data_IF_882356252284
#
_entry.id   IF_882356252284
#
_cell.length_a   1.000
_cell.length_b   1.000
_cell.length_c   1.000
_cell.angle_alpha   90.00
_cell.angle_beta   90.00
_cell.angle_gamma   90.00
#
_symmetry.space_group_name_H-M   'P 1'
#
loop_
_entity.id
_entity.type
_entity.pdbx_description
1 polymer ?
#
# COMPACT_ATOMS: atom_id res chain seq x y z
N UNK A 1 27.31 -33.67 31.28
CA UNK A 1 26.50 -33.49 30.98
C UNK A 1 27.19 -31.68 29.86
N UNK A 2 26.97 -31.37 28.53
CA UNK A 2 27.36 -30.19 28.21
C UNK A 2 26.55 -29.07 28.74
N UNK A 3 26.84 -28.08 28.93
CA UNK A 3 26.30 -26.93 29.41
C UNK A 3 24.73 -26.63 28.21
N UNK A 4 23.39 -26.91 29.14
CA UNK A 4 22.10 -26.67 27.91
C UNK A 4 22.30 -24.92 27.86
N UNK A 5 22.49 -25.19 25.94
CA UNK A 5 22.29 -23.69 25.11
C UNK A 5 21.26 -22.62 25.56
N UNK A 6 21.25 -21.74 25.55
CA UNK A 6 19.86 -20.70 25.87
C UNK A 6 18.92 -21.41 25.02
N UNK A 7 17.74 -21.23 25.28
CA UNK A 7 16.27 -21.84 24.12
C UNK A 7 16.27 -20.92 23.55
N UNK A 8 16.58 -19.45 23.77
CA UNK A 8 16.99 -18.69 22.45
C UNK A 8 17.45 -18.62 21.15
N UNK A 9 19.31 -19.23 21.54
CA UNK A 9 20.02 -19.80 20.64
C UNK A 9 19.91 -21.19 20.32
N UNK A 10 18.99 -21.94 20.72
CA UNK A 10 18.59 -23.14 20.19
C UNK A 10 17.69 -23.37 19.01
N UNK A 11 16.79 -22.22 19.65
CA UNK A 11 15.60 -22.06 18.71
C UNK A 11 15.84 -21.49 17.10
N UNK A 12 16.62 -20.55 17.19
CA UNK A 12 17.25 -19.41 16.49
C UNK A 12 17.54 -19.72 15.28
N UNK A 13 16.94 -19.45 13.46
CA UNK A 13 18.01 -19.98 12.88
C UNK A 13 19.18 -19.02 12.44
N UNK A 14 20.08 -19.52 11.40
CA UNK A 14 21.20 -18.46 11.35
C UNK A 14 20.29 -17.70 10.40
N UNK A 15 20.83 -16.27 10.56
CA UNK A 15 20.23 -15.53 9.46
C UNK A 15 20.35 -15.60 8.18
N UNK A 16 21.82 -16.71 7.37
CA UNK A 16 21.82 -17.16 6.74
C UNK A 16 20.85 -18.13 5.90
N UNK A 17 20.53 -18.95 7.06
CA UNK A 17 19.67 -20.12 6.51
C UNK A 17 18.37 -19.59 5.86
N UNK A 18 18.30 -20.61 4.88
CA UNK A 18 17.31 -19.81 3.92
C UNK A 18 15.50 -20.11 4.19
N UNK A 19 15.24 -19.28 4.24
CA UNK A 19 13.87 -19.06 5.05
C UNK A 19 13.62 -18.09 6.31
N UNK A 20 14.96 -17.83 6.83
CA UNK A 20 14.93 -17.14 7.88
C UNK A 20 14.67 -15.57 8.01
N UNK A 21 14.66 -15.18 9.37
CA UNK A 21 14.35 -13.27 9.08
C UNK A 21 15.36 -12.77 8.18
N UNK A 22 16.76 -13.17 8.60
CA UNK A 22 17.87 -12.32 7.70
C UNK A 22 17.81 -12.89 6.30
N UNK A 23 16.98 -14.10 5.63
CA UNK A 23 17.42 -14.39 3.85
C UNK A 23 16.26 -13.87 3.90
N UNK A 24 15.03 -13.34 4.41
CA UNK A 24 14.28 -12.36 3.66
C UNK A 24 14.79 -10.87 3.59
N UNK A 25 14.96 -10.52 4.82
CA UNK A 25 15.97 -9.11 5.09
C UNK A 25 16.85 -9.05 3.42
N UNK A 26 17.51 -9.91 3.21
CA UNK A 26 18.39 -10.01 2.11
C UNK A 26 17.80 -10.38 0.37
N UNK A 27 16.38 -10.85 0.94
CA UNK A 27 15.68 -11.16 -0.22
C UNK A 27 15.37 -10.05 -1.74
N UNK A 28 16.15 -10.17 -2.60
CA UNK A 28 16.38 -9.16 -4.11
C UNK A 28 15.00 -9.85 -5.06
N UNK A 29 14.30 -8.78 -5.43
CA UNK A 29 13.22 -9.00 -6.57
C UNK A 29 13.83 -10.27 -7.78
N UNK A 30 15.15 -9.95 -8.25
CA UNK A 30 15.69 -11.28 -9.06
C UNK A 30 15.72 -12.39 -8.68
N UNK A 31 15.40 -12.69 -7.70
CA UNK A 31 15.90 -13.89 -6.72
C UNK A 31 14.59 -14.61 -6.86
N UNK A 32 13.23 -13.81 -7.17
CA UNK A 32 12.09 -14.60 -6.60
C UNK A 32 11.15 -15.85 -7.67
N UNK A 33 11.97 -15.30 -8.66
CA UNK A 33 11.11 -16.01 -9.59
C UNK A 33 11.95 -17.60 -9.68
N UNK A 34 13.25 -17.71 -9.34
CA UNK A 34 13.93 -18.90 -8.49
C UNK A 34 13.54 -19.39 -7.55
N UNK A 35 12.84 -18.69 -6.39
CA UNK A 35 12.44 -18.94 -5.45
C UNK A 35 11.48 -19.78 -5.08
N UNK A 36 11.90 -21.19 -5.19
CA UNK A 36 10.65 -22.51 -4.43
C UNK A 36 10.41 -22.70 -3.69
N UNK A 37 9.39 -21.89 -3.59
CA UNK A 37 8.66 -21.31 -2.14
C UNK A 37 7.98 -23.17 -1.56
N UNK A 38 7.42 -23.05 -0.58
CA UNK A 38 7.41 -24.57 -0.17
C UNK A 38 5.55 -24.45 0.08
N UNK A 39 5.20 -25.27 -0.05
CA UNK A 39 3.74 -25.52 0.29
C UNK A 39 3.58 -25.56 1.23
N UNK A 40 2.89 -24.46 2.10
CA UNK A 40 2.19 -24.22 3.39
C UNK A 40 0.83 -25.05 3.50
N UNK A 41 0.50 -25.69 4.46
CA UNK A 41 -0.63 -27.05 4.09
C UNK A 41 -1.74 -25.89 4.67
N UNK A 42 -3.25 -26.33 4.14
CA UNK A 42 -4.71 -25.49 4.77
C UNK A 42 -4.64 -25.72 6.43
N UNK A 43 -5.33 -24.83 6.58
CA UNK A 43 -5.72 -24.35 8.04
C UNK A 43 -6.52 -26.10 8.37
N UNK A 44 -6.05 -25.86 9.78
CA UNK A 44 -6.33 -27.64 10.63
C UNK A 44 -6.04 -28.77 9.71
N UNK A 45 -4.62 -27.99 9.09
CA UNK A 45 -4.01 -29.83 8.73
C UNK A 45 -3.74 -30.99 9.80
N UNK A 46 -3.10 -30.40 11.40
CA UNK A 46 -2.65 -30.73 12.18
C UNK A 46 -3.75 -31.75 12.79
N UNK A 47 -3.35 -32.81 12.56
CA UNK A 47 -4.49 -33.58 13.60
C UNK A 47 -3.73 -34.29 15.38
N UNK A 48 -2.66 -34.03 15.62
CA UNK A 48 -1.88 -34.58 16.49
C UNK A 48 -0.47 -34.03 16.89
N UNK A 49 0.09 -34.21 17.78
CA UNK A 49 1.32 -33.70 17.89
C UNK A 49 2.04 -34.23 19.24
N UNK A 50 3.34 -35.11 19.21
CA UNK A 50 3.90 -36.06 20.48
C UNK A 50 5.49 -34.95 20.45
N UNK A 51 5.85 -34.58 21.58
CA UNK A 51 7.32 -34.04 22.18
C UNK A 51 8.06 -34.99 22.06
N UNK A 52 9.18 -35.47 21.61
CA UNK A 52 10.31 -36.14 21.56
C UNK A 52 12.30 -35.35 22.77
N UNK A 53 12.57 -36.18 23.25
CA UNK A 53 13.57 -35.78 23.40
C UNK A 53 14.90 -36.20 22.29
N UNK A 54 14.44 -36.64 21.32
CA UNK A 54 15.60 -36.95 20.20
C UNK A 54 16.36 -35.39 19.95
N UNK A 55 17.37 -35.35 19.84
CA UNK A 55 18.16 -34.04 19.05
C UNK A 55 18.20 -34.47 17.89
N UNK A 56 17.55 -34.12 17.09
CA UNK A 56 18.10 -35.02 15.33
C UNK A 56 19.24 -33.98 14.98
N UNK A 57 19.81 -34.13 14.71
CA UNK A 57 21.35 -34.04 13.70
C UNK A 57 20.81 -34.28 11.81
N UNK A 58 20.43 -34.52 11.29
CA UNK A 58 19.36 -34.77 10.30
C UNK A 58 18.73 -33.68 9.79
N UNK A 59 19.41 -32.97 8.04
CA UNK A 59 19.35 -31.77 7.35
C UNK A 59 17.27 -32.00 7.09
N UNK A 60 17.03 -32.96 7.00
CA UNK A 60 15.09 -33.15 7.19
C UNK A 60 14.78 -32.43 8.65
N UNK A 61 14.84 -32.37 9.49
CA UNK A 61 14.52 -32.36 10.69
C UNK A 61 14.92 -30.72 11.05
N UNK A 62 15.90 -30.35 10.76
CA UNK A 62 16.44 -28.87 11.37
C UNK A 62 16.34 -27.57 10.45
N UNK A 63 16.31 -27.95 8.95
CA UNK A 63 16.29 -27.36 7.65
C UNK A 63 14.71 -27.52 6.81
N UNK A 64 14.51 -26.25 6.32
CA UNK A 64 13.21 -26.53 5.35
C UNK A 64 13.93 -27.02 3.99
N UNK A 65 13.43 -28.28 3.29
CA UNK A 65 13.52 -28.86 1.78
C UNK A 65 12.27 -28.59 1.26
N UNK A 66 12.90 -28.77 -0.34
CA UNK A 66 11.61 -28.40 -1.67
C UNK A 66 10.58 -28.92 -1.55
N UNK A 67 10.21 -30.11 -0.86
CA UNK A 67 8.82 -30.89 -0.45
C UNK A 67 9.06 -30.96 1.02
N UNK A 68 9.28 -30.38 1.92
CA UNK A 68 8.37 -29.94 2.83
C UNK A 68 7.18 -29.68 3.21
N UNK A 69 6.61 -29.92 4.02
CA UNK A 69 4.84 -29.39 4.13
C UNK A 69 5.13 -28.23 5.12
N UNK A 70 5.04 -26.99 4.92
CA UNK A 70 4.89 -26.28 6.19
C UNK A 70 3.44 -26.11 6.66
N UNK A 71 3.40 -26.27 7.79
CA UNK A 71 1.78 -26.06 8.52
C UNK A 71 1.42 -24.98 8.94
N UNK A 72 0.45 -24.55 8.16
CA UNK A 72 -0.68 -23.18 8.45
C UNK A 72 0.09 -22.32 9.86
N UNK A 73 0.18 -21.20 10.28
CA UNK A 73 0.57 -20.19 11.09
C UNK A 73 -0.39 -20.34 12.20
N UNK A 74 -1.97 -20.61 12.14
CA UNK A 74 -2.64 -20.88 12.82
C UNK A 74 -2.74 -22.10 13.66
N UNK A 75 -2.08 -23.14 12.98
CA UNK A 75 -2.06 -24.34 13.68
C UNK A 75 -0.59 -24.84 14.60
N UNK A 76 0.01 -24.00 14.11
CA UNK A 76 1.48 -24.45 14.30
C UNK A 76 1.53 -23.14 15.61
N UNK A 77 0.77 -21.99 15.86
CA UNK A 77 1.33 -21.24 17.09
C UNK A 77 1.14 -21.76 17.87
N UNK A 78 0.07 -22.84 18.79
CA UNK A 78 -0.04 -23.60 19.95
C UNK A 78 0.69 -24.18 20.36
N UNK A 79 1.85 -25.22 19.25
CA UNK A 79 3.17 -25.61 19.31
C UNK A 79 3.90 -25.01 19.69
N UNK A 80 3.96 -23.69 18.82
CA UNK A 80 5.33 -22.97 19.00
C UNK A 80 5.37 -22.59 20.72
N UNK A 81 4.04 -22.14 21.29
CA UNK A 81 3.87 -21.34 22.58
C UNK A 81 4.64 -22.14 23.58
N UNK A 82 4.10 -23.36 23.27
CA UNK A 82 4.85 -24.84 24.78
C UNK A 82 6.31 -24.48 24.31
N UNK A 83 7.04 -23.90 23.13
CA UNK A 83 8.89 -24.76 23.07
C UNK A 83 9.08 -24.37 24.63
N UNK A 84 9.03 -23.23 24.87
CA UNK A 84 10.12 -23.19 26.38
C UNK A 84 9.66 -23.96 27.27
N UNK A 85 8.53 -23.64 27.87
CA UNK A 85 8.24 -24.83 28.92
C UNK A 85 8.69 -26.20 28.61
N UNK A 86 8.37 -26.97 27.19
CA UNK A 86 9.04 -28.14 27.00
C UNK A 86 10.60 -28.62 27.00
N UNK A 87 11.03 -27.44 26.30
CA UNK A 87 12.87 -27.20 26.30
C UNK A 87 13.12 -27.37 27.60
N UNK A 88 12.71 -26.69 28.39
CA UNK A 88 13.18 -27.13 29.97
C UNK A 88 12.86 -28.29 30.79
N UNK A 89 12.09 -29.21 30.31
CA UNK A 89 11.64 -30.75 30.45
C UNK A 89 12.46 -31.77 29.66
N UNK A 90 13.76 -31.35 28.83
CA UNK A 90 14.46 -32.08 27.84
C UNK A 90 14.14 -32.24 26.64
N UNK A 91 12.99 -31.68 26.12
CA UNK A 91 12.48 -31.76 25.11
C UNK A 91 13.10 -31.25 23.95
N UNK A 92 13.53 -31.51 22.73
CA UNK A 92 14.16 -30.66 21.18
C UNK A 92 13.03 -31.36 20.56
N UNK A 93 12.21 -32.09 20.23
CA UNK A 93 11.62 -31.93 19.15
C UNK A 93 10.11 -32.49 19.18
N UNK A 94 9.22 -32.19 17.93
CA UNK A 94 7.82 -32.36 17.89
C UNK A 94 8.18 -33.32 16.42
N UNK A 95 7.16 -34.41 16.99
CA UNK A 95 6.70 -34.92 15.94
C UNK A 95 5.06 -34.76 16.04
N UNK A 96 4.81 -33.95 14.38
CA UNK A 96 3.18 -33.43 14.15
C UNK A 96 2.50 -35.04 12.96
N UNK A 97 1.44 -34.80 12.86
CA UNK A 97 0.89 -35.49 12.18
C UNK A 97 0.03 -34.35 11.23
N UNK A 98 0.04 -34.84 10.17
CA UNK A 98 -0.84 -34.01 9.26
C UNK A 98 -1.85 -34.99 8.82
N UNK A 99 -3.13 -34.18 8.22
CA UNK A 99 -4.12 -34.59 7.68
C UNK A 99 -4.58 -33.79 6.35
N UNK A 100 -3.65 -34.44 5.45
CA UNK A 100 -4.22 -33.57 3.91
C UNK A 100 -4.81 -34.58 3.36
N UNK A 101 -5.82 -34.17 2.36
CA UNK A 101 -6.59 -34.70 1.53
C UNK A 101 -6.67 -36.06 2.04
N UNK A 102 -7.23 -36.32 3.16
CA UNK A 102 -6.83 -37.91 3.67
C UNK A 102 -5.99 -38.84 3.90
N UNK A 103 -4.55 -38.08 3.86
CA UNK A 103 -3.77 -38.77 3.65
C UNK A 103 -3.26 -38.21 5.13
N UNK A 104 -2.89 -39.01 6.14
CA UNK A 104 -2.37 -39.01 7.55
C UNK A 104 -0.42 -39.20 7.00
N UNK A 105 0.18 -38.16 7.38
CA UNK A 105 1.63 -38.78 7.88
C UNK A 105 2.08 -37.63 9.17
N UNK A 106 3.03 -38.46 9.43
CA UNK A 106 4.32 -37.75 10.60
C UNK A 106 5.26 -37.44 10.36
N UNK A 107 5.85 -35.90 10.58
CA UNK A 107 7.29 -35.70 10.75
C UNK A 107 7.32 -34.78 11.72
N UNK A 108 8.88 -35.08 11.54
CA UNK A 108 9.52 -34.39 13.33
C UNK A 108 10.02 -33.47 12.55
N UNK A 109 9.70 -32.14 13.56
CA UNK A 109 10.39 -31.28 13.63
C UNK A 109 11.16 -30.66 14.48
N UNK A 110 12.75 -29.53 14.29
CA UNK A 110 13.44 -29.54 15.34
C UNK A 110 12.81 -28.04 15.56
N UNK A 111 13.18 -27.36 16.78
CA UNK A 111 12.50 -26.31 16.97
C UNK A 111 12.80 -25.10 15.98
N UNK A 112 13.90 -24.89 15.88
CA UNK A 112 14.36 -24.05 14.67
C UNK A 112 13.43 -23.99 13.05
N UNK A 113 13.49 -25.09 13.07
CA UNK A 113 12.52 -25.70 11.77
C UNK A 113 11.20 -25.34 12.17
N UNK A 114 10.57 -25.29 12.96
CA UNK A 114 9.45 -24.56 13.69
C UNK A 114 9.32 -23.02 13.25
N UNK A 115 10.61 -22.49 13.97
CA UNK A 115 10.69 -20.84 13.45
C UNK A 115 10.68 -20.90 11.92
N UNK A 116 11.60 -21.57 11.53
CA UNK A 116 11.61 -21.05 9.94
C UNK A 116 10.26 -21.19 8.91
N UNK A 117 9.35 -22.40 9.89
CA UNK A 117 7.74 -22.50 9.58
C UNK A 117 7.05 -21.54 9.37
N UNK A 118 7.03 -20.97 10.66
CA UNK A 118 6.70 -18.99 10.89
C UNK A 118 6.95 -18.41 10.16
N UNK A 119 8.19 -18.36 9.82
CA UNK A 119 9.00 -16.89 8.73
C UNK A 119 8.39 -17.39 7.45
N UNK A 120 8.61 -18.46 7.14
CA UNK A 120 7.87 -18.70 6.04
C UNK A 120 6.45 -17.95 5.73
N UNK A 121 5.36 -18.16 7.17
CA UNK A 121 3.88 -17.94 6.56
C UNK A 121 4.08 -17.05 7.54
N UNK A 122 4.75 -15.74 7.83
CA UNK A 122 4.71 -14.51 8.07
C UNK A 122 4.77 -13.60 6.33
N UNK A 123 5.59 -14.08 5.54
CA UNK A 123 6.72 -13.84 4.99
C UNK A 123 5.58 -14.10 3.23
N UNK A 124 4.59 -14.75 3.31
CA UNK A 124 3.75 -16.05 2.29
C UNK A 124 3.41 -14.51 1.55
N UNK A 125 2.63 -13.51 1.78
CA UNK A 125 2.05 -12.66 1.22
C UNK A 125 2.82 -12.01 0.39
N UNK A 126 3.93 -10.89 1.12
CA UNK A 126 5.51 -10.66 0.49
C UNK A 126 5.91 -11.25 -0.65
N UNK A 127 5.98 -12.78 -0.85
CA UNK A 127 6.11 -13.86 -1.97
C UNK A 127 5.44 -13.43 -2.56
N UNK A 128 4.43 -13.83 -2.51
CA UNK A 128 3.33 -13.83 -3.74
C UNK A 128 3.36 -12.40 -4.55
N UNK A 129 2.94 -11.32 -3.31
CA UNK A 129 2.84 -9.84 -4.40
C UNK A 129 3.98 -9.69 -5.24
N UNK A 130 5.36 -9.63 -4.86
CA UNK A 130 6.54 -9.92 -5.38
C UNK A 130 6.61 -10.38 -6.59
N UNK A 131 6.49 -11.71 -6.42
CA UNK A 131 6.09 -12.65 -7.86
C UNK A 131 5.25 -12.10 -9.07
N UNK A 132 4.11 -11.85 -8.57
CA UNK A 132 3.22 -10.88 -9.44
C UNK A 132 3.53 -9.67 -9.58
N UNK A 133 4.44 -8.91 -9.21
CA UNK A 133 4.85 -7.29 -9.11
C UNK A 133 6.46 -7.39 -10.20
N UNK A 134 7.13 -8.73 -10.89
CA UNK A 134 7.96 -9.36 -11.23
C UNK A 134 7.55 -9.68 -12.67
N UNK A 135 6.39 -10.22 -12.22
CA UNK A 135 5.75 -10.88 -14.03
C UNK A 135 5.10 -9.14 -14.53
N UNK A 136 4.33 -8.42 -13.87
CA UNK A 136 3.89 -7.34 -14.68
C UNK A 136 5.12 -6.80 -15.29
N UNK A 137 6.15 -6.38 -14.16
CA UNK A 137 6.89 -5.90 -15.30
C UNK A 137 7.59 -6.48 -16.63
N UNK A 138 7.74 -7.60 -16.08
CA UNK A 138 7.98 -8.45 -17.61
C UNK A 138 7.49 -8.28 -18.65
N UNK A 139 6.18 -8.78 -18.43
CA UNK A 139 5.05 -9.39 -18.96
C UNK A 139 4.28 -7.41 -20.20
N UNK A 140 4.23 -6.45 -19.17
CA UNK A 140 3.65 -5.47 -19.44
C UNK A 140 4.28 -4.12 -19.95
N UNK A 141 6.34 -4.34 -19.89
CA UNK A 141 7.17 -3.62 -20.11
C UNK A 141 6.93 -2.14 -18.98
N UNK A 142 6.62 -2.90 -17.41
CA UNK A 142 6.09 -1.42 -16.89
C UNK A 142 7.78 -0.16 -16.74
N UNK A 143 9.03 -1.17 -17.14
CA UNK A 143 9.96 -0.39 -17.02
C UNK A 143 10.64 -0.44 -18.08
N UNK A 144 10.71 0.58 -19.30
CA UNK A 144 11.48 0.40 -20.62
C UNK A 144 12.92 0.38 -20.65
N UNK A 145 13.28 1.12 -19.71
CA UNK A 145 14.71 1.11 -19.16
C UNK A 145 15.62 0.41 -18.49
N UNK A 146 16.65 -0.45 -19.64
CA UNK A 146 16.97 -1.65 -19.00
C UNK A 146 17.70 -1.37 -18.11
N UNK A 147 18.04 -0.20 -17.63
CA UNK A 147 19.00 0.63 -16.17
C UNK A 147 18.21 0.75 -15.01
N UNK A 148 16.99 1.21 -15.32
CA UNK A 148 15.80 1.04 -14.25
C UNK A 148 15.14 -0.22 -13.91
N UNK A 149 15.01 -1.20 -15.39
CA UNK A 149 14.78 -2.47 -14.63
C UNK A 149 15.99 -3.05 -13.88
N UNK A 150 16.92 -3.23 -14.36
CA UNK A 150 18.12 -3.84 -13.52
C UNK A 150 18.51 -3.30 -12.26
N UNK A 151 18.00 -2.05 -11.66
CA UNK A 151 18.06 -1.40 -10.54
C UNK A 151 16.94 -1.60 -9.49
N UNK A 152 15.62 -2.06 -10.10
CA UNK A 152 14.71 -2.42 -9.69
C UNK A 152 14.66 -3.66 -8.77
N UNK A 153 15.03 -5.01 -9.97
CA UNK A 153 15.74 -6.13 -9.45
C UNK A 153 16.90 -6.60 -8.78
N UNK A 154 17.60 -5.45 -8.60
CA UNK A 154 18.45 -5.53 -7.65
C UNK A 154 18.15 -5.17 -5.89
N UNK A 155 16.76 -4.59 -6.17
CA UNK A 155 16.50 -3.89 -4.67
C UNK A 155 16.07 -5.41 -3.86
N UNK A 156 16.18 -4.77 -2.39
CA UNK A 156 15.75 -5.89 -1.17
C UNK A 156 14.29 -5.97 -1.77
N UNK A 157 13.28 -6.72 -1.53
CA UNK A 157 11.99 -6.68 -1.86
C UNK A 157 11.44 -5.60 -0.48
N UNK A 158 12.15 -6.02 0.91
CA UNK A 158 11.66 -5.65 2.05
C UNK A 158 12.29 -3.99 2.11
N UNK A 159 12.85 -3.43 0.99
CA UNK A 159 13.36 -1.70 1.27
C UNK A 159 11.98 -1.17 0.83
N UNK A 160 12.25 -0.13 1.43
CA UNK A 160 10.82 1.09 1.65
C UNK A 160 11.10 1.79 0.36
N UNK A 161 10.13 2.32 0.03
CA UNK A 161 10.11 3.36 -1.31
C UNK A 161 10.70 4.33 -0.86
N UNK A 162 11.18 4.76 -1.88
CA UNK A 162 12.51 5.82 -1.50
C UNK A 162 11.62 7.51 -2.09
N UNK A 163 12.02 8.51 -1.36
CA UNK A 163 11.77 9.43 -1.34
C UNK A 163 10.35 10.47 -1.84
N UNK A 164 9.93 9.89 -0.57
CA UNK A 164 8.72 10.08 0.30
C UNK A 164 8.45 10.76 1.28
N UNK A 165 7.43 10.91 1.78
CA UNK A 165 7.66 11.62 3.42
C UNK A 165 7.29 10.66 4.28
N UNK A 166 6.26 9.84 3.55
CA UNK A 166 5.63 8.74 3.99
C UNK A 166 6.49 7.29 3.57
N UNK A 167 7.30 7.43 4.20
CA UNK A 167 8.51 6.22 3.99
C UNK A 167 8.02 4.77 4.70
N UNK A 168 7.05 4.50 4.86
CA UNK A 168 6.80 2.89 5.70
C UNK A 168 6.27 2.11 4.64
N UNK A 169 5.77 2.13 3.59
CA UNK A 169 5.70 1.26 2.47
C UNK A 169 6.94 0.71 1.82
N UNK A 170 6.40 -0.83 2.61
CA UNK A 170 7.53 -1.68 1.10
C UNK A 170 7.23 -1.75 -0.23
N UNK A 171 8.75 -2.08 -0.90
CA UNK A 171 9.04 -2.37 -2.41
C UNK A 171 7.43 -2.93 -2.45
N UNK A 172 7.50 -4.37 -1.87
CA UNK A 172 6.65 -5.52 -2.32
C UNK A 172 4.99 -5.28 -2.41
N UNK A 173 4.66 -4.09 -1.42
CA UNK A 173 3.34 -3.93 -1.31
C UNK A 173 3.18 -2.83 -2.77
N UNK A 174 3.73 -2.74 -3.43
CA UNK A 174 3.49 -1.75 -4.56
C UNK A 174 2.50 -3.22 -5.25
N UNK A 175 2.92 -4.32 -5.05
CA UNK A 175 2.13 -5.45 -5.97
C UNK A 175 0.43 -5.13 -5.59
N UNK A 176 0.03 -4.81 -4.49
CA UNK A 176 -1.32 -4.49 -4.42
C UNK A 176 -1.77 -3.54 -5.30
N UNK A 177 -1.11 -2.78 -6.00
CA UNK A 177 -1.77 -2.10 -7.17
C UNK A 177 -1.74 -2.81 -8.06
N UNK A 178 -1.78 -4.39 -8.79
CA UNK A 178 -2.29 -5.26 -9.40
C UNK A 178 -3.32 -6.23 -9.20
N UNK A 179 -4.05 -6.29 -10.30
CA UNK A 179 -5.44 -7.37 -10.43
C UNK A 179 -6.30 -7.08 -10.14
N UNK A 180 -7.27 -7.77 -9.53
CA UNK A 180 -8.30 -7.13 -8.52
C UNK A 180 -7.96 -7.41 -7.23
N UNK A 181 -7.01 -6.85 -6.68
CA UNK A 181 -6.71 -6.56 -5.30
C UNK A 181 -6.94 -5.82 -4.62
N UNK A 182 -7.19 -6.36 -2.78
CA UNK A 182 -7.13 -4.88 -2.20
C UNK A 182 -6.30 -4.08 -1.96
N UNK A 183 -6.35 -2.55 -2.21
CA UNK A 183 -5.16 -1.48 -2.36
C UNK A 183 -4.75 -1.32 -0.85
N UNK A 184 -3.76 -1.23 -0.03
CA UNK A 184 -3.53 -0.60 1.16
C UNK A 184 -3.39 0.69 1.54
N UNK A 185 -4.15 1.25 2.72
CA UNK A 185 -4.40 2.45 2.66
C UNK A 185 -3.14 3.39 2.66
N UNK A 186 -1.66 2.43 3.06
CA UNK A 186 -0.38 3.32 3.00
C UNK A 186 0.12 3.43 1.20
N UNK A 187 -0.16 2.44 0.47
CA UNK A 187 0.07 2.60 -1.03
C UNK A 187 -1.13 3.27 -1.41
N UNK A 188 -1.87 3.69 -1.55
CA UNK A 188 -2.98 4.79 -1.77
C UNK A 188 -2.19 6.12 -1.51
N UNK A 189 -2.00 6.25 0.31
CA UNK A 189 -1.58 7.29 0.57
C UNK A 189 -0.32 7.49 -0.11
N UNK A 190 0.92 6.97 -0.10
CA UNK A 190 2.16 7.29 -1.83
C UNK A 190 1.78 7.35 -2.88
N UNK A 191 0.45 6.89 -2.94
CA UNK A 191 0.35 7.48 -4.75
C UNK A 191 -0.53 8.86 -4.94
N UNK A 192 -0.98 9.16 -3.69
CA UNK A 192 -1.50 10.69 -3.93
C UNK A 192 -0.22 11.74 -3.22
N UNK A 193 0.71 11.43 -2.79
CA UNK A 193 1.96 12.17 -2.17
C UNK A 193 2.59 12.36 -3.61
N UNK A 194 2.64 11.22 -4.76
CA UNK A 194 3.68 11.17 -6.06
C UNK A 194 2.52 12.41 -6.87
N UNK A 195 1.18 12.28 -7.06
CA UNK A 195 -0.14 12.90 -7.81
C UNK A 195 0.24 14.41 -7.09
N UNK A 196 0.82 14.79 -5.30
CA UNK A 196 0.73 16.03 -5.34
C UNK A 196 2.05 16.66 -5.77
N UNK A 197 2.91 16.01 -5.89
CA UNK A 197 4.23 16.08 -6.17
C UNK A 197 4.22 16.83 -7.28
N UNK A 198 3.99 15.90 -8.27
CA UNK A 198 3.31 16.12 -9.42
C UNK A 198 2.68 17.94 -10.13
N UNK A 199 1.83 17.72 -9.27
CA UNK A 199 0.89 19.25 -9.48
C UNK A 199 1.47 20.14 -8.77
N UNK A 200 2.39 20.05 -8.15
CA UNK A 200 3.29 20.98 -6.98
C UNK A 200 3.90 22.31 -7.30
N UNK A 201 4.62 21.13 -8.51
CA UNK A 201 5.89 21.89 -9.79
C UNK A 201 5.73 23.25 -10.23
N UNK A 202 4.48 23.16 -10.96
CA UNK A 202 4.28 24.02 -12.00
C UNK A 202 3.91 25.51 -11.35
N UNK A 203 3.87 25.84 -10.04
CA UNK A 203 3.48 26.82 -9.18
C UNK A 203 4.17 26.98 -7.95
N UNK A 204 4.90 28.29 -8.29
CA UNK A 204 5.73 29.08 -6.88
C UNK A 204 5.65 27.94 -5.43
N UNK A 205 3.90 28.42 -5.32
CA UNK A 205 3.20 28.36 -4.12
C UNK A 205 1.97 27.16 -4.23
N UNK A 206 1.59 26.00 -3.30
CA UNK A 206 1.30 24.76 -4.05
C UNK A 206 -0.07 25.53 -4.00
N UNK A 207 -0.88 25.38 -5.01
CA UNK A 207 -2.56 25.72 -5.56
C UNK A 207 -3.19 24.86 -5.39
N UNK A 208 -3.00 23.38 -5.10
CA UNK A 208 -3.36 21.95 -4.45
C UNK A 208 -2.81 21.58 -3.32
N UNK A 209 -3.64 20.71 -2.99
CA UNK A 209 -3.59 20.09 -1.63
C UNK A 209 -4.49 18.59 -1.79
N UNK A 210 -3.70 17.57 -1.72
CA UNK A 210 -4.01 16.39 -1.02
C UNK A 210 -3.84 15.60 0.27
N UNK A 211 -5.29 15.21 0.67
CA UNK A 211 -5.55 15.39 2.30
C UNK A 211 -5.11 13.99 2.41
N UNK A 212 -4.79 13.10 3.90
CA UNK A 212 -4.70 11.32 3.54
C UNK A 212 -5.66 11.07 3.97
N UNK A 213 -6.09 9.68 3.68
CA UNK A 213 -7.03 8.86 4.04
C UNK A 213 -7.83 9.16 5.03
N UNK A 214 -7.11 9.26 6.51
CA UNK A 214 -7.23 9.48 7.65
C UNK A 214 -8.15 10.92 8.04
N UNK A 215 -8.11 11.73 6.82
CA UNK A 215 -8.40 13.27 7.01
C UNK A 215 -10.02 13.58 7.29
N UNK A 216 -10.86 13.30 6.82
CA UNK A 216 -12.28 12.99 6.58
C UNK A 216 -12.32 12.20 7.69
N UNK A 217 -11.94 10.54 8.09
CA UNK A 217 -12.42 10.44 9.51
C UNK A 217 -11.81 11.21 11.09
N UNK A 218 -11.15 11.51 10.58
CA UNK A 218 -11.13 12.64 11.97
C UNK A 218 -11.34 13.74 12.24
N UNK A 219 -12.00 14.54 10.59
CA UNK A 219 -13.05 15.80 10.99
C UNK A 219 -14.39 15.24 11.18
N UNK A 220 -14.89 14.19 11.04
CA UNK A 220 -16.14 13.69 11.20
C UNK A 220 -15.99 13.39 12.57
N UNK A 221 -14.62 12.54 13.11
CA UNK A 221 -15.21 12.27 14.83
C UNK A 221 -14.85 13.46 15.65
N UNK A 222 -14.29 14.42 15.13
CA UNK A 222 -14.44 16.24 15.52
C UNK A 222 -15.51 16.64 15.51
N UNK A 223 -16.28 16.63 14.12
CA UNK A 223 -17.65 17.19 14.24
C UNK A 223 -18.87 16.44 14.97
N UNK A 224 -18.64 15.04 14.97
CA UNK A 224 -19.97 14.73 15.70
C UNK A 224 -19.68 15.04 17.50
N UNK A 225 -18.74 15.50 18.32
CA UNK A 225 -18.62 16.15 19.18
C UNK A 225 -19.63 17.05 19.70
N UNK A 226 -19.95 17.63 21.03
CA UNK A 226 -21.05 18.17 21.68
C UNK A 226 -20.01 18.94 22.39
N UNK A 227 -19.58 20.66 22.28
CA UNK A 227 -19.69 21.19 20.81
C UNK A 227 -18.93 20.35 20.25
N UNK A 228 -19.31 20.64 18.85
CA UNK A 228 -17.87 20.46 17.76
C UNK A 228 -16.47 21.09 18.32
N UNK A 229 -15.17 20.28 18.33
CA UNK A 229 -14.52 21.11 18.08
C UNK A 229 -13.10 20.77 16.89
N UNK A 230 -12.37 21.41 16.97
CA UNK A 230 -11.05 21.53 15.82
C UNK A 230 -10.06 20.83 16.11
N UNK A 231 -9.55 19.70 15.92
CA UNK A 231 -8.19 19.20 16.45
C UNK A 231 -7.13 20.21 16.31
N UNK A 232 -5.93 19.77 17.01
CA UNK A 232 -4.45 20.32 16.08
C UNK A 232 -4.31 20.54 15.03
N UNK A 233 -4.68 19.21 14.46
CA UNK A 233 -4.29 18.69 12.93
C UNK A 233 -5.60 19.72 12.36
N UNK A 234 -6.19 19.88 12.49
CA UNK A 234 -7.46 20.49 11.53
C UNK A 234 -7.09 21.75 11.96
N UNK A 235 -6.77 22.55 13.20
CA UNK A 235 -6.61 24.05 12.57
C UNK A 235 -4.95 24.56 12.00
N UNK A 236 -4.21 23.69 12.20
CA UNK A 236 -3.44 23.18 10.92
C UNK A 236 -3.34 23.46 9.60
N UNK A 237 -4.17 22.56 9.53
CA UNK A 237 -5.04 22.73 7.69
C UNK A 237 -5.32 24.12 7.54
N UNK A 238 -6.43 24.42 8.71
CA UNK A 238 -7.23 25.80 8.52
C UNK A 238 -6.65 26.97 8.13
N UNK A 239 -5.19 26.81 9.22
CA UNK A 239 -3.98 27.76 9.22
C UNK A 239 -3.59 28.12 7.57
N UNK A 240 -3.23 27.07 7.55
CA UNK A 240 -2.60 26.29 5.77
C UNK A 240 -3.50 27.49 4.85
N UNK A 241 -4.93 26.36 4.78
CA UNK A 241 -5.93 27.03 3.68
C UNK A 241 -6.13 28.67 3.96
N UNK A 242 -6.21 29.37 5.12
CA UNK A 242 -5.79 30.96 5.16
C UNK A 242 -4.52 31.53 5.04
N UNK A 243 -3.65 30.75 5.14
CA UNK A 243 -2.35 31.70 4.76
C UNK A 243 -1.77 31.24 3.23
N UNK A 244 -2.00 30.18 2.73
CA UNK A 244 -1.66 29.58 1.38
C UNK A 244 -2.36 30.32 0.21
N UNK A 245 -1.86 30.17 -0.91
CA UNK A 245 -2.91 30.35 -2.21
C UNK A 245 -3.58 29.22 -2.70
N UNK A 246 -4.10 28.08 -1.76
CA UNK A 246 -4.56 26.54 -2.00
C UNK A 246 -5.97 27.09 -3.10
N UNK A 247 -6.15 26.75 -3.97
CA UNK A 247 -7.28 26.90 -4.76
C UNK A 247 -8.37 25.13 -4.97
N UNK A 248 -7.61 24.41 -4.87
CA UNK A 248 -8.13 22.71 -5.20
C UNK A 248 -7.41 22.33 -4.08
N UNK A 249 -8.13 21.10 -3.86
CA UNK A 249 -7.52 20.09 -2.62
C UNK A 249 -8.40 18.92 -3.19
N UNK A 250 -7.49 17.77 -2.88
CA UNK A 250 -8.15 15.79 -2.81
C UNK A 250 -7.91 15.50 -1.44
N UNK A 251 -9.05 14.24 -1.83
CA UNK A 251 -9.10 13.56 -0.64
C UNK A 251 -9.31 12.09 -0.86
N UNK A 252 -9.22 10.82 0.08
CA UNK A 252 -9.88 9.68 -0.40
C UNK A 252 -10.37 9.41 0.88
N UNK A 253 -11.69 9.20 0.81
CA UNK A 253 -12.77 8.29 2.23
C UNK A 253 -12.74 6.73 1.80
N UNK A 254 -12.03 5.94 3.56
CA UNK A 254 -12.34 4.17 3.14
C UNK A 254 -13.82 4.44 3.97
N UNK A 255 -15.28 3.99 3.13
CA UNK A 255 -16.36 3.85 4.10
C UNK A 255 -16.47 2.27 3.80
N UNK A 256 -16.93 1.51 4.63
CA UNK A 256 -17.72 0.05 4.14
C UNK A 256 -16.42 -0.94 3.17
N UNK A 257 -15.51 -1.17 3.49
CA UNK A 257 -14.31 -1.63 2.59
C UNK A 257 -14.51 -1.03 1.25
N UNK A 258 -14.65 0.24 1.13
CA UNK A 258 -14.15 0.92 -0.39
C UNK A 258 -13.72 2.25 0.34
N UNK A 259 -13.24 2.50 -1.20
CA UNK A 259 -12.72 3.95 -1.14
C UNK A 259 -13.00 4.98 -2.23
N UNK A 260 -13.58 6.17 -2.21
CA UNK A 260 -14.18 6.39 -2.52
C UNK A 260 -13.17 8.24 -2.67
N UNK A 261 -13.39 8.75 -3.68
CA UNK A 261 -12.20 9.85 -4.30
C UNK A 261 -13.24 11.22 -3.91
N UNK A 262 -12.90 12.49 -3.30
CA UNK A 262 -13.44 13.78 -3.35
C UNK A 262 -12.15 14.30 -3.93
N UNK A 263 -12.83 15.40 -4.50
CA UNK A 263 -11.82 16.40 -5.72
C UNK A 263 -12.85 18.17 -5.64
N UNK A 264 -11.78 18.88 -4.89
CA UNK A 264 -12.47 20.83 -4.98
C UNK A 264 -11.54 20.90 -5.78
N UNK A 265 -12.22 21.49 -7.37
CA UNK A 265 -11.23 22.46 -8.58
C UNK A 265 -11.64 23.50 -8.10
N UNK A 266 -12.73 24.26 -7.34
CA UNK A 266 -13.66 25.14 -7.37
C UNK A 266 -14.36 25.75 -6.01
N UNK A 267 -14.47 26.73 -5.33
CA UNK A 267 -15.20 26.91 -4.60
C UNK A 267 -16.60 26.97 -4.53
N UNK A 268 -17.56 25.99 -3.97
CA UNK A 268 -18.89 25.73 -3.97
C UNK A 268 -18.77 24.73 -5.00
N UNK A 269 -17.64 23.36 -5.15
CA UNK A 269 -18.10 22.39 -6.46
C UNK A 269 -16.78 21.38 -5.64
N UNK A 270 -17.72 19.95 -5.32
CA UNK A 270 -16.71 18.67 -4.51
C UNK A 270 -17.01 17.82 -5.43
N UNK A 271 -16.21 17.69 -6.46
CA UNK A 271 -16.63 16.13 -7.29
C UNK A 271 -16.46 14.59 -6.19
N UNK A 272 -17.03 14.12 -6.68
CA UNK A 272 -17.25 12.39 -6.04
C UNK A 272 -17.06 11.72 -6.88
N UNK A 273 -16.12 10.64 -7.17
CA UNK A 273 -15.53 9.29 -7.58
C UNK A 273 -15.91 8.40 -7.12
N UNK A 274 -16.83 7.63 -7.42
CA UNK A 274 -16.97 6.31 -6.62
C UNK A 274 -16.57 5.15 -7.44
N UNK A 275 -16.33 3.91 -7.82
CA UNK A 275 -16.11 2.99 -9.16
C UNK A 275 -17.27 1.85 -8.41
N UNK A 276 -18.34 1.59 -7.16
CA UNK A 276 -19.10 1.35 -7.25
C UNK A 276 -20.68 2.24 -7.53
N UNK A 277 -20.61 2.94 -7.49
CA UNK A 277 -21.42 4.08 -7.95
C UNK A 277 -22.56 4.43 -6.71
N UNK A 278 -21.71 4.34 -5.38
CA UNK A 278 -22.67 4.88 -4.14
C UNK A 278 -22.99 6.23 -4.37
N UNK A 279 -24.05 6.86 -4.05
CA UNK A 279 -23.95 7.91 -3.17
C UNK A 279 -22.49 8.54 -2.35
N UNK A 280 -22.63 9.96 -2.55
CA UNK A 280 -21.26 10.19 -1.50
C UNK A 280 -21.91 10.63 -0.04
N UNK A 281 -21.05 10.28 0.90
CA UNK A 281 -21.20 10.19 2.01
C UNK A 281 -22.01 11.10 2.50
N UNK A 282 -23.45 11.04 3.61
CA UNK A 282 -24.45 11.95 3.84
C UNK A 282 -23.83 13.49 4.29
N UNK A 283 -23.13 12.99 5.49
CA UNK A 283 -22.37 13.89 6.02
C UNK A 283 -21.39 14.68 6.03
N UNK A 284 -20.66 14.54 4.43
CA UNK A 284 -19.35 14.86 3.49
C UNK A 284 -19.66 16.75 3.72
N UNK A 285 -20.64 17.28 3.30
CA UNK A 285 -20.25 18.39 2.73
C UNK A 285 -20.89 18.74 4.18
N UNK A 286 -21.35 18.68 5.37
CA UNK A 286 -21.48 19.11 6.87
C UNK A 286 -20.40 19.39 6.87
N UNK A 287 -19.84 18.10 7.22
CA UNK A 287 -18.51 17.69 8.08
C UNK A 287 -17.25 18.24 6.67
N UNK A 288 -17.12 18.65 5.75
CA UNK A 288 -16.39 19.90 5.15
C UNK A 288 -16.69 20.83 4.93
N UNK A 289 -18.26 21.28 4.94
CA UNK A 289 -18.50 23.09 5.19
C UNK A 289 -18.17 23.60 6.69
N UNK A 290 -18.05 22.51 7.99
CA UNK A 290 -17.43 22.93 9.42
C UNK A 290 -16.17 22.73 9.30
N UNK A 291 -15.19 22.05 8.30
CA UNK A 291 -13.85 21.48 8.57
C UNK A 291 -13.31 23.09 7.37
N UNK A 292 -13.88 22.73 6.46
CA UNK A 292 -13.30 23.67 5.46
C UNK A 292 -14.12 25.01 4.92
N UNK A 293 -15.00 25.18 5.30
CA UNK A 293 -16.39 26.21 5.01
C UNK A 293 -16.51 26.05 2.89
N UNK A 294 -18.11 25.95 2.85
CA UNK A 294 -18.27 25.65 1.32
C UNK A 294 -18.88 24.80 0.29
N UNK A 295 -19.95 25.18 -0.05
CA UNK A 295 -20.56 23.87 -0.44
C UNK A 295 -21.01 22.89 -2.16
N UNK A 296 -21.46 22.04 -2.08
CA UNK A 296 -22.18 21.65 -3.33
C UNK A 296 -20.75 20.22 -4.17
N UNK A 297 -21.70 19.31 -4.62
CA UNK A 297 -20.93 18.16 -5.86
C UNK A 297 -21.71 17.73 -6.78
N UNK A 298 -20.77 17.54 -8.14
CA UNK A 298 -20.69 16.58 -9.37
C UNK A 298 -20.20 15.47 -9.23
N UNK A 299 -20.62 14.38 -10.43
CA UNK A 299 -19.85 13.15 -10.60
C UNK A 299 -19.25 12.68 -11.56
N UNK A 300 -18.64 11.58 -11.01
CA UNK A 300 -17.39 10.97 -12.30
C UNK A 300 -17.39 9.65 -12.77
N UNK A 301 -16.55 9.23 -13.71
CA UNK A 301 -16.80 7.57 -14.35
C UNK A 301 -16.09 6.95 -13.81
N UNK A 302 -16.34 5.61 -13.72
CA UNK A 302 -15.40 4.88 -13.14
C UNK A 302 -14.32 3.78 -14.02
N UNK A 303 -14.77 3.90 -15.62
CA UNK A 303 -14.21 3.16 -16.62
C UNK A 303 -12.95 3.19 -16.96
N UNK A 304 -12.24 4.13 -16.18
CA UNK A 304 -10.65 4.30 -15.98
C UNK A 304 -10.17 3.88 -14.86
N UNK A 305 -10.45 3.22 -14.19
CA UNK A 305 -9.95 2.59 -12.51
C UNK A 305 -8.63 1.95 -13.08
N UNK A 306 -8.72 1.13 -13.85
CA UNK A 306 -7.68 -0.21 -14.38
C UNK A 306 -6.48 0.72 -14.73
N UNK A 307 -6.92 1.54 -15.70
CA UNK A 307 -5.50 2.09 -16.34
C UNK A 307 -4.84 3.20 -15.66
N UNK A 308 -5.88 3.63 -14.18
CA UNK A 308 -5.19 4.93 -13.94
C UNK A 308 -3.98 3.77 -12.80
N UNK A 309 -4.45 2.49 -12.52
CA UNK A 309 -3.81 1.68 -11.46
C UNK A 309 -2.13 1.21 -12.26
N UNK A 310 -1.92 0.81 -13.02
CA UNK A 310 -1.19 0.59 -13.64
C UNK A 310 -0.11 1.91 -14.15
N UNK A 311 -0.83 2.99 -14.62
CA UNK A 311 0.24 4.13 -15.16
C UNK A 311 0.51 4.75 -13.17
N UNK A 312 0.28 4.52 -12.27
CA UNK A 312 0.84 5.00 -10.94
C UNK A 312 1.63 4.39 -10.56
N UNK A 313 1.46 2.47 -10.84
CA UNK A 313 2.41 1.87 -10.63
C UNK A 313 4.01 2.08 -11.04
N UNK A 314 3.44 2.24 -12.39
CA UNK A 314 4.64 2.12 -13.00
C UNK A 314 5.23 3.50 -12.87
N UNK A 315 5.03 4.94 -12.67
CA UNK A 315 5.28 6.23 -11.70
C UNK A 315 5.60 5.69 -10.53
N UNK A 316 5.36 5.23 -10.01
CA UNK A 316 5.76 4.66 -8.58
C UNK A 316 7.04 4.14 -8.48
N UNK A 317 7.41 2.99 -9.80
CA UNK A 317 8.77 2.20 -9.68
C UNK A 317 9.75 3.19 -10.46
N UNK A 318 9.22 4.31 -11.29
CA UNK A 318 10.36 5.07 -12.14
C UNK A 318 10.50 6.15 -10.91
N UNK A 319 9.66 6.89 -10.03
CA UNK A 319 10.30 7.51 -9.30
C UNK A 319 11.03 6.96 -8.01
N UNK A 320 10.68 5.74 -7.51
CA UNK A 320 11.63 5.00 -6.32
C UNK A 320 13.02 4.94 -6.97
N UNK A 321 13.03 4.67 -8.40
CA UNK A 321 14.61 4.31 -8.52
C UNK A 321 15.46 5.42 -9.50
N UNK A 322 14.72 6.49 -9.45
CA UNK A 322 15.67 7.75 -9.09
C UNK A 322 15.65 7.81 -7.91
N UNK A 323 14.81 8.18 -7.05
CA UNK A 323 15.12 8.46 -5.33
C UNK A 323 15.94 8.13 -4.89
N UNK A 324 16.11 6.37 -4.95
CA UNK A 324 17.28 5.66 -4.50
C UNK A 324 18.63 5.98 -4.84
N UNK A 325 18.52 6.53 -6.68
CA UNK A 325 20.11 7.02 -6.93
C UNK A 325 20.58 7.97 -5.89
N UNK A 326 19.83 8.89 -5.53
CA UNK A 326 20.35 10.12 -4.45
C UNK A 326 20.42 9.55 -3.50
N UNK A 327 21.59 10.27 -3.12
CA UNK A 327 22.63 9.87 -1.84
C UNK A 327 22.18 11.51 -0.69
N UNK A 328 20.74 11.30 -0.68
CA UNK A 328 20.25 12.45 0.15
C UNK A 328 18.61 11.74 0.97
N UNK A 329 18.72 12.12 2.07
CA UNK A 329 17.45 11.87 2.58
C UNK A 329 16.09 13.22 2.07
N UNK A 330 14.60 12.84 2.29
CA UNK A 330 13.46 13.48 1.92
C UNK A 330 14.27 15.09 2.26
N UNK A 331 14.24 15.08 3.48
CA UNK A 331 14.60 16.43 3.65
C UNK A 331 16.13 17.18 3.28
N UNK A 332 16.53 16.86 2.56
CA UNK A 332 17.56 17.46 2.19
C UNK A 332 16.90 18.09 0.42
N UNK A 333 15.78 17.86 0.42
CA UNK A 333 15.67 18.13 -1.29
C UNK A 333 14.07 18.79 -1.35
N UNK A 334 13.40 19.02 -0.38
CA UNK A 334 12.34 19.81 0.23
C UNK A 334 12.51 20.83 1.58
N UNK A 335 12.36 21.79 0.93
CA UNK A 335 11.55 22.64 2.15
C UNK A 335 10.38 23.11 2.53
N UNK A 336 10.19 23.97 3.76
CA UNK A 336 8.90 24.27 4.16
C UNK A 336 8.11 25.11 3.61
N UNK A 337 6.76 25.27 3.17
CA UNK A 337 6.11 26.60 2.01
C UNK A 337 6.09 27.29 3.04
N UNK A 338 6.25 27.40 4.35
CA UNK A 338 6.47 28.80 5.00
C UNK A 338 7.41 28.33 6.07
N UNK A 339 8.08 29.80 6.95
CA UNK A 339 8.62 29.58 8.05
C UNK A 339 7.84 29.04 9.16
N UNK A 340 6.80 29.28 9.58
CA UNK A 340 6.01 28.84 10.33
C UNK A 340 5.47 27.11 10.46
N UNK A 341 5.58 26.54 9.19
CA UNK A 341 5.48 25.19 9.00
C UNK A 341 6.87 24.55 8.98
N UNK A 342 8.14 25.40 9.66
CA UNK A 342 9.04 24.50 9.89
C UNK A 342 9.01 24.10 11.72
N UNK A 343 8.41 24.81 12.33
CA UNK A 343 8.40 24.88 13.64
C UNK A 343 7.20 23.56 13.53
N UNK A 344 5.96 22.98 12.96
CA UNK A 344 5.47 22.07 13.08
C UNK A 344 5.73 21.01 12.41
N UNK A 345 6.90 21.22 11.51
CA UNK A 345 7.27 19.85 10.99
C UNK A 345 8.42 19.26 11.66
N UNK A 346 9.32 20.15 12.28
CA UNK A 346 10.37 19.32 13.34
C UNK A 346 9.90 18.59 14.38
N UNK A 347 8.56 18.79 15.03
CA UNK A 347 8.13 18.36 16.17
C UNK A 347 9.49 18.74 17.37
N UNK A 348 9.73 20.06 17.63
CA UNK A 348 11.09 20.49 18.50
C UNK A 348 10.72 20.09 19.97
N UNK A 349 11.45 19.04 20.26
CA UNK A 349 11.89 17.97 21.44
C UNK A 349 11.55 19.10 22.68
N UNK A 350 11.26 20.41 22.83
CA UNK A 350 10.71 21.34 24.13
C UNK A 350 9.26 22.18 23.99
N UNK A 351 8.92 22.33 22.88
CA UNK A 351 7.14 22.64 22.67
C UNK A 351 6.14 21.82 22.71
N UNK A 352 5.45 21.81 22.90
CA UNK A 352 4.00 21.49 23.33
C UNK A 352 3.80 19.87 22.42
N UNK A 353 4.15 18.57 22.39
CA UNK A 353 4.29 17.38 21.91
C UNK A 353 2.58 17.25 20.69
N UNK A 354 1.87 18.37 20.33
CA UNK A 354 0.70 18.23 20.12
C UNK A 354 0.27 18.88 18.27
N UNK A 355 1.31 19.30 18.10
CA UNK A 355 0.47 20.11 16.65
C UNK A 355 1.50 19.63 15.22
N UNK A 356 1.94 18.28 15.31
CA UNK A 356 1.60 17.61 14.19
C UNK A 356 0.54 17.39 13.19
N UNK A 357 0.54 17.96 12.37
CA UNK A 357 -0.70 18.15 11.17
C UNK A 357 -0.86 16.97 10.67
N UNK A 358 -1.54 16.50 9.69
CA UNK A 358 -1.67 15.13 9.13
C UNK A 358 -0.68 14.61 8.12
N UNK A 359 0.60 14.48 8.91
CA UNK A 359 1.93 13.53 8.43
C UNK A 359 2.36 14.41 7.02
N UNK A 360 1.51 15.66 6.89
CA UNK A 360 1.20 16.43 5.31
C UNK A 360 2.57 16.43 4.59
N UNK A 361 2.86 15.47 3.74
CA UNK A 361 3.89 15.74 2.85
C UNK A 361 3.56 17.32 1.92
N UNK A 362 2.52 17.78 2.06
CA UNK A 362 1.74 19.17 1.72
C UNK A 362 2.25 20.12 2.49
N UNK A 363 3.12 20.26 3.27
CA UNK A 363 3.75 21.29 3.91
C UNK A 363 5.24 21.67 3.19
N UNK A 364 5.36 20.46 2.48
CA UNK A 364 6.84 20.89 2.06
C UNK A 364 6.93 21.20 0.28
N UNK A 365 7.20 22.00 -0.06
CA UNK A 365 7.53 21.99 -1.55
C UNK A 365 8.97 21.61 -2.22
N UNK A 366 9.12 21.00 -3.04
CA UNK A 366 10.38 20.28 -3.69
C UNK A 366 11.25 21.27 -4.39
N UNK A 367 12.62 20.83 -3.51
CA UNK A 367 13.92 22.10 -4.40
C UNK A 367 14.05 21.54 -5.34
N UNK A 368 15.00 21.92 -6.54
CA UNK A 368 15.59 22.19 -7.89
C UNK A 368 16.22 20.40 -7.86
N UNK A 369 16.48 20.08 -6.81
CA UNK A 369 17.45 19.07 -6.53
C UNK A 369 16.28 17.49 -6.42
N UNK A 370 15.13 18.01 -6.07
CA UNK A 370 14.16 16.36 -5.91
C UNK A 370 14.20 15.98 -7.24
N UNK A 371 13.89 14.87 -6.72
CA UNK A 371 13.88 13.71 -7.26
C UNK A 371 12.37 13.47 -8.84
N UNK A 372 11.75 14.74 -7.94
CA UNK A 372 10.80 14.68 -8.62
C UNK A 372 10.87 15.55 -10.17
N UNK A 373 12.22 16.21 -10.15
CA UNK A 373 12.34 17.06 -11.20
C UNK A 373 13.07 15.98 -12.39
N UNK A 374 13.54 15.00 -12.19
CA UNK A 374 13.98 14.49 -12.96
C UNK A 374 12.93 13.17 -13.16
N UNK A 375 12.34 12.82 -12.11
CA UNK A 375 11.09 12.17 -12.77
C UNK A 375 10.10 12.68 -13.95
N UNK A 376 9.96 14.18 -13.81
CA UNK A 376 9.25 14.63 -14.55
C UNK A 376 9.74 14.78 -16.02
N UNK A 377 10.97 15.17 -16.30
CA UNK A 377 12.05 15.21 -17.66
C UNK A 377 11.95 13.65 -17.91
N UNK A 378 12.32 12.71 -17.34
CA UNK A 378 12.02 11.34 -17.43
C UNK A 378 10.66 10.91 -18.14
N UNK A 379 9.65 11.29 -17.60
CA UNK A 379 8.15 11.07 -17.98
C UNK A 379 7.38 11.52 -18.23
N UNK A 380 7.70 13.03 -19.16
CA UNK A 380 7.32 14.03 -20.25
C UNK A 380 6.54 13.27 -21.44
N UNK A 381 7.22 12.00 -21.83
CA UNK A 381 6.20 11.40 -22.80
C UNK A 381 4.85 10.17 -21.94
N UNK A 382 5.13 9.94 -20.94
CA UNK A 382 4.59 8.56 -20.45
C UNK A 382 3.02 9.39 -19.49
N UNK A 383 3.48 10.82 -18.72
CA UNK A 383 2.68 11.39 -17.41
C UNK A 383 1.06 11.37 -18.22
N UNK A 384 -0.23 10.52 -18.28
CA UNK A 384 -1.39 10.13 -18.74
C UNK A 384 -2.09 11.35 -17.47
N UNK A 385 -1.22 11.16 -16.91
CA UNK A 385 -1.98 12.43 -15.59
C UNK A 385 -2.47 13.96 -16.28
N UNK A 386 -1.31 14.28 -16.92
CA UNK A 386 -1.83 15.14 -17.62
C UNK A 386 -2.60 15.27 -19.16
N UNK A 387 -3.03 14.18 -19.46
CA UNK A 387 -4.47 13.53 -19.97
C UNK A 387 -5.68 13.44 -19.26
N UNK A 388 -5.30 13.43 -17.73
CA UNK A 388 -6.39 13.65 -17.38
C UNK A 388 -7.26 15.26 -17.39
N UNK A 389 -8.18 15.44 -17.87
CA UNK A 389 -8.59 16.57 -18.99
C UNK A 389 -8.99 17.78 -17.74
N UNK A 390 -7.52 18.45 -18.30
CA UNK A 390 -7.28 19.89 -17.86
C UNK A 390 -8.54 20.38 -18.10
N UNK A 391 -8.63 20.34 -19.47
CA UNK A 391 -9.84 20.90 -20.54
C UNK A 391 -11.33 20.30 -20.88
N UNK A 392 -12.25 19.80 -20.38
CA UNK A 392 -13.31 19.70 -20.18
C UNK A 392 -14.42 20.46 -20.40
N UNK A 393 -13.59 21.66 -21.20
CA UNK A 393 -14.98 22.37 -21.48
C UNK A 393 -16.18 21.75 -22.66
N UNK A 394 -16.56 21.08 -22.06
CA UNK A 394 -18.14 20.44 -22.63
C UNK A 394 -19.33 21.14 -22.01
N UNK A 395 -19.76 21.98 -23.38
CA UNK A 395 -20.93 22.58 -23.46
C UNK A 395 -21.80 21.72 -23.53
N UNK A 396 -22.35 21.53 -22.91
CA UNK A 396 -23.33 20.64 -22.74
C UNK A 396 -24.52 21.29 -23.78
N UNK A 397 -24.51 21.72 -24.56
CA UNK A 397 -25.56 22.24 -25.68
C UNK A 397 -25.77 21.58 -26.76
N UNK A 398 -24.74 21.39 -27.31
CA UNK A 398 -25.06 20.49 -29.10
C UNK A 398 -25.06 19.10 -29.00
N UNK A 399 -25.22 17.95 -28.79
CA UNK A 399 -25.61 16.92 -29.20
C UNK A 399 -27.27 16.38 -29.48
N UNK A 400 -27.89 17.29 -29.99
CA UNK A 400 -28.63 17.36 -30.52
C UNK A 400 -29.29 17.62 -31.80
N UNK A 401 -28.14 17.29 -32.81
CA UNK A 401 -28.31 17.53 -34.35
C UNK A 401 -27.11 16.83 -35.37
N UNK A 402 -27.95 15.51 -35.11
CA UNK A 402 -27.28 14.86 -36.31
C UNK A 402 -28.17 14.05 -37.20
N UNK A 403 -28.68 14.00 -38.60
CA UNK A 403 -29.71 13.47 -39.21
C UNK A 403 -29.68 12.25 -39.04
N UNK A 404 -31.29 11.76 -39.15
CA UNK A 404 -31.57 10.15 -38.69
C UNK A 404 -31.30 9.43 -40.37
N UNK A 405 -30.45 8.41 -40.56
CA UNK A 405 -30.53 7.53 -41.75
C UNK A 405 -31.67 7.17 -42.32
N UNK A 406 -32.30 7.24 -43.67
CA UNK A 406 -33.75 7.15 -43.99
C UNK A 406 -33.61 5.35 -44.13
N UNK A 407 -34.70 5.10 -43.29
CA UNK A 407 -35.30 3.73 -44.18
C UNK A 407 -34.85 2.35 -43.59
N UNK A 408 -35.32 1.57 -42.94
CA UNK A 408 -35.62 0.35 -43.11
C UNK A 408 -37.24 0.48 -41.69
N UNK A 409 -38.39 -0.66 -42.36
CA UNK A 409 -39.24 -1.06 -41.72
C UNK A 409 -39.58 -1.52 -40.97
N UNK A 410 -40.38 -0.72 -40.01
CA UNK A 410 -40.96 -1.14 -38.12
C UNK A 410 -41.83 -2.63 -38.86
N UNK A 411 -41.59 -3.86 -38.05
CA UNK A 411 -42.50 -4.89 -38.04
C UNK A 411 -42.99 -4.91 -36.41
N UNK A 412 -44.41 -4.97 -36.20
CA UNK A 412 -45.04 -4.72 -34.63
C UNK A 412 -44.69 -6.06 -34.20
N UNK A 413 -44.12 -6.36 -32.77
CA UNK A 413 -44.45 -7.56 -31.82
C UNK A 413 -45.42 -7.19 -31.31
N UNK A 414 -46.14 -7.96 -31.31
CA UNK A 414 -47.71 -7.95 -30.46
C UNK A 414 -47.60 -8.86 -29.30
N UNK A 415 -47.75 -8.08 -27.79
CA UNK A 415 -48.04 -8.30 -26.61
C UNK A 415 -49.23 -9.83 -26.48
N UNK A 416 -48.28 -10.55 -25.56
CA UNK A 416 -48.99 -11.86 -25.42
C UNK A 416 -49.07 -11.18 -23.40
N UNK A 417 -50.51 -11.40 -23.13
CA UNK A 417 -51.18 -11.38 -21.85
C UNK A 417 -51.37 -12.98 -21.41
N UNK A 418 -50.94 -13.21 -19.90
CA UNK A 418 -51.13 -13.82 -19.15
C UNK A 418 -52.48 -14.58 -19.25
N UNK A 419 -52.88 -16.03 -19.11
CA UNK A 419 -53.82 -17.13 -18.64
C UNK A 419 -53.16 -17.56 -17.20
#
# INVERSE_FOLDING_TARGET
>A
MAPLTNFSTYQSPSPTAKFSEGFFEDLKFKSISELGYPFIAPQKSISGFTWSMEIPVTASAMLILLNDIIPDLSDITMIVQQLPAVYEQGYHTVDISFCIEGTTMIRMFHFLKLHLCMSINNHQEAISLTKSLVHSIDADQLLESSHDYCMFMESKIFFFVQGFHSTCVWLWELGHLLDEKWIKEDVLNLACELLYFCLALPSKDPSFLFLPTSFFMDACWCYAQSPPFYSPKLLAFHHQLTTTCVQAYGFIIWDQDHFSGYFRRQPGILEHGDSLHHLPAPDVEEVLNWSVALQGVPNWDPSLSHTFRHAILQDLLIYHNISQCQNFSFFDCVEPCNEDCEELAIGTIGGSPGVTGYNEFNVYKPMEIHPIFEFLDRNVSGLHLAQLPTTMDLRWGDVLAAPLPPNLPLQPKSLITPS
#
